data_IF_881893376380
#
_entry.id   IF_881893376380
#
_cell.length_a   1.000
_cell.length_b   1.000
_cell.length_c   1.000
_cell.angle_alpha   90.00
_cell.angle_beta   90.00
_cell.angle_gamma   90.00
#
_symmetry.space_group_name_H-M   'P 1'
#
loop_
_entity.id
_entity.type
_entity.pdbx_description
1 polymer ?
#
# COMPACT_ATOMS: atom_id res chain seq x y z
N UNK A 1 -20.36 19.37 -9.18
CA UNK A 1 -18.98 18.89 -10.24
C UNK A 1 -19.87 18.04 -11.43
N UNK A 2 -19.63 18.68 -12.50
CA UNK A 2 -20.16 18.24 -13.37
C UNK A 2 -20.00 16.95 -14.25
N UNK A 3 -18.78 16.66 -13.89
CA UNK A 3 -17.95 15.62 -14.67
C UNK A 3 -17.94 14.59 -13.45
N UNK A 4 -17.73 12.98 -14.16
CA UNK A 4 -17.77 11.83 -13.38
C UNK A 4 -16.23 11.91 -13.29
N UNK A 5 -15.96 11.21 -11.54
CA UNK A 5 -15.09 11.44 -11.34
C UNK A 5 -13.81 10.17 -11.53
N UNK A 6 -14.77 9.13 -11.85
CA UNK A 6 -14.35 7.84 -12.57
C UNK A 6 -14.71 7.77 -13.81
N UNK A 7 -13.98 6.98 -14.97
CA UNK A 7 -14.21 6.65 -16.07
C UNK A 7 -15.54 5.27 -16.58
N UNK A 8 -15.07 4.70 -15.44
CA UNK A 8 -15.80 2.88 -15.47
C UNK A 8 -16.17 3.14 -14.15
N UNK A 9 -16.88 3.70 -13.33
CA UNK A 9 -17.25 3.76 -12.13
C UNK A 9 -16.81 3.01 -10.28
N UNK A 10 -15.41 2.46 -10.74
CA UNK A 10 -14.55 2.63 -9.74
C UNK A 10 -14.49 0.83 -9.23
N UNK A 11 -14.27 0.75 -8.35
CA UNK A 11 -14.14 -0.85 -7.66
C UNK A 11 -16.19 -0.89 -7.31
N UNK A 12 -17.06 -0.54 -7.00
CA UNK A 12 -18.17 -0.76 -6.91
C UNK A 12 -18.91 -1.39 -7.89
N UNK A 13 -17.90 -0.74 -9.36
CA UNK A 13 -18.55 -1.54 -10.75
C UNK A 13 -17.16 -2.76 -11.25
N UNK A 14 -16.52 -2.39 -11.45
CA UNK A 14 -15.48 -2.93 -11.65
C UNK A 14 -15.07 -4.54 -10.64
N UNK A 15 -16.01 -4.14 -9.51
CA UNK A 15 -15.71 -5.55 -8.68
C UNK A 15 -14.10 -5.96 -7.86
N UNK A 16 -13.17 -5.30 -8.93
CA UNK A 16 -11.45 -5.38 -7.93
C UNK A 16 -10.96 -7.12 -8.08
N UNK A 17 -11.16 -7.35 -9.61
CA UNK A 17 -10.58 -8.38 -10.32
C UNK A 17 -8.80 -8.15 -9.63
N UNK A 18 -8.25 -9.44 -9.06
CA UNK A 18 -7.08 -9.28 -8.66
C UNK A 18 -6.14 -8.98 -10.17
N UNK A 19 -5.37 -8.07 -10.63
CA UNK A 19 -4.08 -8.15 -11.62
C UNK A 19 -5.27 -7.76 -12.89
N UNK A 20 -6.35 -7.21 -13.38
CA UNK A 20 -7.11 -6.88 -14.17
C UNK A 20 -7.94 -5.76 -13.71
N UNK A 21 -8.37 -4.93 -13.02
CA UNK A 21 -9.01 -3.87 -12.24
C UNK A 21 -8.54 -2.96 -13.87
N UNK A 22 -7.58 -2.86 -13.92
CA UNK A 22 -7.04 -1.64 -14.99
C UNK A 22 -7.49 -1.82 -16.60
N UNK A 23 -7.72 -2.68 -16.57
CA UNK A 23 -8.54 -3.37 -17.94
C UNK A 23 -9.95 -2.87 -18.29
N UNK A 24 -10.41 -2.64 -17.19
CA UNK A 24 -12.21 -2.26 -17.22
C UNK A 24 -11.84 -0.36 -17.31
N UNK A 25 -10.69 0.08 -17.14
CA UNK A 25 -10.53 1.74 -16.93
C UNK A 25 -9.79 1.81 -18.52
N UNK A 26 -9.02 0.85 -19.32
CA UNK A 26 -8.20 0.83 -20.30
C UNK A 26 -9.71 0.70 -21.48
N UNK A 27 -10.82 -0.14 -21.38
CA UNK A 27 -11.87 -0.42 -22.22
C UNK A 27 -12.87 0.83 -22.11
N UNK A 28 -13.03 0.91 -20.98
CA UNK A 28 -13.97 2.33 -21.02
C UNK A 28 -13.74 3.40 -21.59
N UNK A 29 -12.16 4.08 -21.03
CA UNK A 29 -11.43 5.26 -21.68
C UNK A 29 -11.22 5.09 -23.12
N UNK A 30 -10.77 3.64 -24.07
CA UNK A 30 -10.87 3.27 -25.48
C UNK A 30 -12.37 3.85 -26.20
N UNK A 31 -13.23 3.54 -25.64
CA UNK A 31 -14.48 3.79 -26.06
C UNK A 31 -15.04 5.10 -26.09
N UNK A 32 -14.62 5.57 -24.59
CA UNK A 32 -14.65 7.33 -24.72
C UNK A 32 -13.89 8.38 -25.78
N UNK A 33 -12.25 7.76 -25.95
CA UNK A 33 -11.70 8.26 -27.07
C UNK A 33 -11.69 8.12 -28.29
N UNK A 34 -12.59 7.37 -28.84
CA UNK A 34 -13.06 6.95 -30.17
C UNK A 34 -13.79 7.89 -30.46
N UNK A 35 -14.99 8.16 -29.31
CA UNK A 35 -16.21 9.38 -29.76
C UNK A 35 -15.79 10.63 -29.23
N UNK A 36 -15.06 10.71 -28.51
CA UNK A 36 -14.75 12.30 -27.96
C UNK A 36 -13.26 12.67 -28.53
N UNK A 37 -12.42 11.92 -28.46
CA UNK A 37 -11.20 12.24 -29.06
C UNK A 37 -10.19 13.15 -28.15
N UNK A 38 -8.77 12.56 -28.17
CA UNK A 38 -7.82 13.02 -27.04
C UNK A 38 -6.83 12.39 -26.68
N UNK A 39 -6.35 12.48 -25.37
CA UNK A 39 -5.29 11.71 -24.76
C UNK A 39 -5.64 11.85 -22.95
N UNK A 40 -5.82 10.31 -22.58
CA UNK A 40 -5.97 10.04 -21.44
C UNK A 40 -4.85 9.14 -20.97
N UNK A 41 -4.61 9.99 -19.65
CA UNK A 41 -3.56 9.19 -18.34
C UNK A 41 -4.76 8.14 -17.24
N UNK A 42 -4.04 6.59 -17.71
CA UNK A 42 -4.13 6.17 -16.92
C UNK A 42 -3.59 5.37 -15.51
N UNK A 43 -4.25 5.76 -14.65
CA UNK A 43 -2.98 4.86 -13.25
C UNK A 43 -3.92 4.13 -12.52
N UNK A 44 -2.41 3.06 -12.73
CA UNK A 44 -3.27 1.68 -11.51
C UNK A 44 -1.68 1.54 -10.02
N UNK A 45 -2.39 1.93 -9.21
CA UNK A 45 -1.79 1.64 -7.74
C UNK A 45 -1.83 0.03 -7.36
N UNK A 46 -1.07 -0.57 -6.56
CA UNK A 46 -0.90 -1.44 -6.05
C UNK A 46 0.07 -1.77 -4.76
N UNK A 47 -0.44 -3.12 -4.52
CA UNK A 47 0.46 -3.44 -3.32
C UNK A 47 0.44 -2.07 -2.11
N UNK A 48 -0.24 -1.31 -1.64
CA UNK A 48 -0.10 -0.55 -1.06
C UNK A 48 0.45 0.45 -1.39
N UNK A 49 0.21 1.06 -2.33
CA UNK A 49 1.15 2.58 -2.81
C UNK A 49 2.36 2.15 -3.03
N UNK A 50 3.12 0.43 -2.76
CA UNK A 50 4.07 0.00 -3.71
C UNK A 50 4.80 -0.46 -4.77
N UNK A 51 3.86 -0.48 -5.48
CA UNK A 51 3.78 -0.77 -7.12
C UNK A 51 3.13 0.33 -7.80
N UNK A 52 3.02 1.18 -8.74
CA UNK A 52 2.59 2.50 -9.61
C UNK A 52 3.00 2.04 -10.89
N UNK A 53 1.80 2.08 -11.68
CA UNK A 53 2.04 2.13 -13.36
C UNK A 53 1.34 3.35 -13.56
N UNK A 54 1.40 3.60 -14.78
CA UNK A 54 0.53 4.81 -15.95
C UNK A 54 1.02 4.42 -17.28
N UNK A 55 -0.30 4.46 -17.66
CA UNK A 55 -0.79 4.66 -19.12
C UNK A 55 -1.27 5.64 -19.58
N UNK A 56 -0.11 6.21 -20.87
CA UNK A 56 -0.78 6.84 -21.78
C UNK A 56 -1.62 6.36 -22.79
N UNK A 57 -3.09 7.05 -23.11
CA UNK A 57 -3.74 6.25 -24.55
C UNK A 57 -3.94 7.59 -25.48
N UNK A 58 -4.36 7.70 -26.48
CA UNK A 58 -4.51 8.75 -27.42
C UNK A 58 -5.08 8.32 -28.81
N UNK A 59 -5.96 9.03 -29.15
CA UNK A 59 -7.46 8.72 -30.37
C UNK A 59 -6.32 9.13 -31.64
N UNK A 60 -5.00 9.93 -31.46
CA UNK A 60 -4.19 10.17 -32.73
C UNK A 60 -2.80 9.60 -32.43
N UNK A 61 -2.44 9.00 -33.27
CA UNK A 61 -0.75 8.18 -33.19
C UNK A 61 0.02 9.17 -33.08
N UNK A 62 0.66 8.90 -32.22
CA UNK A 62 2.20 9.62 -31.82
C UNK A 62 3.51 9.68 -32.70
N UNK A 63 3.59 10.47 -33.35
CA UNK A 63 4.35 10.52 -34.58
C UNK A 63 5.81 10.07 -34.09
N UNK A 64 6.19 10.21 -32.81
CA UNK A 64 7.38 9.99 -32.33
C UNK A 64 7.43 8.87 -31.85
N UNK A 65 6.60 7.99 -31.15
CA UNK A 65 6.49 7.05 -29.91
C UNK A 65 7.40 5.96 -30.83
N UNK A 66 8.39 5.24 -30.00
CA UNK A 66 9.23 4.01 -30.52
C UNK A 66 8.35 3.25 -29.71
N UNK A 67 7.68 1.94 -29.79
CA UNK A 67 7.26 0.72 -28.91
C UNK A 67 7.55 -0.81 -30.10
N UNK A 68 8.05 -1.13 -29.28
CA UNK A 68 7.85 -1.57 -27.59
C UNK A 68 8.86 0.01 -27.14
N UNK A 69 8.61 0.47 -25.89
CA UNK A 69 9.10 1.31 -25.24
C UNK A 69 8.98 0.42 -23.75
N UNK A 70 10.48 0.77 -23.43
CA UNK A 70 10.88 0.03 -21.89
C UNK A 70 11.12 1.48 -21.28
N UNK A 71 10.16 1.49 -20.43
CA UNK A 71 9.64 2.71 -19.48
C UNK A 71 9.69 2.33 -18.04
N UNK A 72 11.23 1.39 -18.11
CA UNK A 72 11.59 1.58 -16.35
C UNK A 72 12.06 2.38 -15.55
N UNK A 73 11.01 3.35 -14.74
CA UNK A 73 11.63 4.25 -14.09
C UNK A 73 11.77 3.94 -12.42
N UNK A 74 11.93 2.98 -12.42
CA UNK A 74 12.43 2.34 -10.96
C UNK A 74 13.72 3.15 -10.61
N UNK A 75 15.09 2.85 -11.65
CA UNK A 75 15.99 3.73 -11.07
C UNK A 75 15.59 5.27 -10.61
N UNK A 76 15.31 6.02 -11.38
CA UNK A 76 14.55 7.39 -11.51
C UNK A 76 13.91 7.64 -9.99
N UNK A 77 13.05 6.70 -9.92
CA UNK A 77 12.05 6.86 -8.54
C UNK A 77 12.97 6.66 -7.39
N UNK A 78 14.16 5.87 -7.02
CA UNK A 78 14.81 5.24 -6.31
C UNK A 78 15.73 6.51 -5.97
N UNK A 79 16.32 6.96 -6.87
CA UNK A 79 17.21 8.63 -7.02
C UNK A 79 16.31 9.35 -5.94
N UNK A 80 15.09 9.64 -6.30
CA UNK A 80 14.49 10.82 -6.04
C UNK A 80 13.75 10.45 -4.56
N UNK A 81 14.20 9.14 -4.35
CA UNK A 81 13.37 8.55 -3.00
C UNK A 81 14.15 9.31 -1.52
N UNK A 82 13.57 9.69 -0.71
CA UNK A 82 14.03 10.29 0.35
C UNK A 82 14.47 9.21 1.48
N UNK A 83 15.54 9.00 2.23
CA UNK A 83 16.18 7.32 3.17
C UNK A 83 14.82 7.73 3.70
N UNK A 84 14.57 6.00 4.06
CA UNK A 84 13.79 5.44 4.47
C UNK A 84 14.59 4.91 5.47
N UNK A 85 13.90 4.99 6.78
CA UNK A 85 14.46 4.51 7.93
C UNK A 85 14.72 2.97 8.01
N UNK A 86 15.77 2.61 9.04
CA UNK A 86 15.77 1.39 9.16
C UNK A 86 14.47 0.57 9.71
N UNK A 87 14.69 -0.40 9.76
CA UNK A 87 13.90 -1.19 10.80
C UNK A 87 14.21 -1.76 11.66
N UNK A 88 14.40 -1.58 13.40
CA UNK A 88 14.49 -2.62 14.19
C UNK A 88 13.77 -3.40 14.84
N UNK A 89 13.71 -4.79 14.44
CA UNK A 89 12.98 -5.50 15.26
C UNK A 89 12.87 -5.95 16.39
N UNK A 90 14.05 -6.07 16.68
CA UNK A 90 14.59 -6.56 18.11
C UNK A 90 14.65 -4.97 19.04
N UNK A 91 14.24 -4.00 19.11
CA UNK A 91 14.73 -2.72 19.99
C UNK A 91 13.60 -2.89 21.10
N UNK A 92 13.92 -2.67 22.17
CA UNK A 92 13.58 -2.60 23.12
C UNK A 92 13.76 -1.20 23.73
N UNK A 93 12.89 -0.68 24.59
CA UNK A 93 12.87 0.52 24.94
C UNK A 93 12.12 1.82 24.52
N UNK A 94 12.56 2.89 25.26
CA UNK A 94 11.57 4.79 24.48
C UNK A 94 11.74 4.53 23.01
N UNK A 95 10.19 5.12 22.68
CA UNK A 95 9.98 5.24 21.16
C UNK A 95 8.91 6.31 20.81
N UNK A 96 9.10 7.22 20.19
CA UNK A 96 8.10 7.95 19.43
C UNK A 96 7.20 7.63 18.39
N UNK A 97 5.64 7.76 19.26
CA UNK A 97 4.83 7.00 17.80
C UNK A 97 4.76 8.19 16.72
N UNK A 98 4.75 7.15 15.80
CA UNK A 98 4.99 7.65 14.37
C UNK A 98 3.11 7.59 14.21
N UNK A 99 2.54 6.54 13.57
CA UNK A 99 1.23 6.24 13.54
C UNK A 99 0.81 4.75 14.26
N UNK A 100 -0.05 4.55 14.08
CA UNK A 100 -0.76 3.28 14.63
C UNK A 100 -2.04 2.61 13.74
N UNK A 101 -2.63 1.65 14.20
CA UNK A 101 -4.09 1.42 13.80
C UNK A 101 -4.24 -0.03 14.72
N UNK A 102 -6.03 0.03 14.81
CA UNK A 102 -6.56 -1.37 15.89
C UNK A 102 -7.20 -2.08 14.89
N UNK A 103 -6.94 -3.45 14.75
CA UNK A 103 -7.92 -4.26 14.32
C UNK A 103 -9.15 -4.90 14.93
N UNK A 104 -10.30 -4.84 14.08
CA UNK A 104 -11.34 -5.58 14.99
C UNK A 104 -11.63 -6.69 14.44
N UNK A 105 -12.38 -7.22 15.35
CA UNK A 105 -13.36 -8.82 15.37
C UNK A 105 -14.47 -8.02 14.56
N UNK A 106 -15.48 -8.72 13.57
CA UNK A 106 -16.45 -8.72 12.98
C UNK A 106 -17.78 -8.41 14.03
N UNK A 107 -17.60 -8.53 15.45
CA UNK A 107 -18.37 -8.42 16.68
C UNK A 107 -17.63 -6.28 17.69
N UNK A 108 -16.70 -6.41 16.92
CA UNK A 108 -16.37 -5.09 17.00
C UNK A 108 -15.57 -4.80 18.12
N UNK A 109 -15.28 -6.34 18.44
CA UNK A 109 -14.16 -5.78 19.79
C UNK A 109 -12.59 -6.04 18.98
N UNK A 110 -11.65 -5.45 19.71
CA UNK A 110 -10.20 -4.94 19.05
C UNK A 110 -9.52 -6.34 19.54
N UNK A 111 -9.04 -6.74 18.27
CA UNK A 111 -8.56 -8.11 18.01
C UNK A 111 -6.78 -7.97 18.28
N UNK A 112 -6.16 -6.56 18.00
CA UNK A 112 -4.51 -6.71 18.21
C UNK A 112 -4.69 -4.86 17.57
N UNK A 113 -4.17 -4.36 18.05
CA UNK A 113 -2.90 -2.76 18.12
C UNK A 113 -1.92 -3.16 17.40
N UNK A 114 -1.49 -2.37 16.42
CA UNK A 114 -0.19 -1.87 15.65
C UNK A 114 0.29 -0.80 15.80
N UNK A 115 1.79 0.05 16.35
CA UNK A 115 1.96 0.90 16.52
C UNK A 115 3.53 1.08 15.87
N UNK A 116 3.83 2.01 15.16
CA UNK A 116 4.94 1.82 14.56
C UNK A 116 5.47 3.54 15.51
N UNK A 117 6.58 3.67 15.54
CA UNK A 117 7.67 4.32 16.05
C UNK A 117 8.85 4.39 15.91
N UNK A 118 9.35 5.32 16.23
CA UNK A 118 10.84 6.26 15.89
C UNK A 118 11.67 6.00 17.17
N UNK A 119 12.92 4.99 17.12
CA UNK A 119 14.10 5.45 18.07
C UNK A 119 14.66 6.63 18.22
N UNK A 120 14.82 6.76 19.24
CA UNK A 120 16.06 7.47 19.27
C UNK A 120 17.05 7.81 18.39
N UNK A 121 17.62 6.73 17.85
CA UNK A 121 18.79 6.25 17.15
C UNK A 121 18.00 6.79 15.58
N UNK A 122 16.94 7.21 15.22
CA UNK A 122 16.15 7.61 14.09
C UNK A 122 15.77 6.30 13.49
N UNK A 123 15.80 4.91 13.93
CA UNK A 123 15.06 4.02 13.04
C UNK A 123 13.54 3.65 13.39
N UNK A 124 13.02 3.03 12.36
CA UNK A 124 11.59 2.50 12.68
C UNK A 124 11.28 1.38 13.76
N UNK A 125 10.55 1.17 14.56
CA UNK A 125 10.07 -0.28 15.33
C UNK A 125 8.37 -0.43 15.30
N UNK A 126 8.58 -2.06 15.11
CA UNK A 126 6.98 -1.79 14.67
C UNK A 126 6.77 -2.88 16.03
N UNK A 127 5.88 -2.70 16.69
CA UNK A 127 5.30 -3.10 18.27
C UNK A 127 3.99 -3.20 17.90
N UNK A 128 3.38 -4.89 18.30
CA UNK A 128 2.18 -5.17 18.63
C UNK A 128 1.71 -5.13 20.14
N UNK A 129 0.03 -4.66 20.11
CA UNK A 129 -0.12 -4.31 21.36
C UNK A 129 -1.98 -5.28 21.48
N UNK A 130 -1.02 -6.69 22.54
CA UNK A 130 -2.18 -7.48 22.43
C UNK A 130 -3.79 -7.58 22.69
N UNK A 131 -5.31 -7.35 22.46
CA UNK A 131 -6.60 -7.14 23.48
C UNK A 131 -6.36 -7.24 24.00
N UNK A 132 -5.21 -7.90 25.13
CA UNK A 132 -5.54 -7.98 26.85
C UNK A 132 -4.99 -7.05 27.12
N UNK A 133 -4.13 -5.87 26.42
CA UNK A 133 -3.69 -4.58 27.32
C UNK A 133 -5.00 -4.04 26.65
N UNK A 134 -5.78 -3.82 27.50
CA UNK A 134 -6.85 -2.98 26.71
C UNK A 134 -6.61 -1.53 27.72
N UNK A 135 -5.75 -1.36 28.38
CA UNK A 135 -5.16 0.34 28.87
C UNK A 135 -4.16 1.23 27.49
N UNK A 136 -3.64 0.34 26.66
CA UNK A 136 -3.30 0.78 25.61
C UNK A 136 -4.18 0.51 24.22
N UNK A 137 -4.87 -0.50 24.35
CA UNK A 137 -5.76 -0.02 22.99
C UNK A 137 -7.04 0.90 23.30
N UNK A 138 -7.37 1.07 24.42
CA UNK A 138 -8.09 2.23 24.93
C UNK A 138 -7.37 3.77 24.68
N UNK A 139 -5.86 3.86 25.26
CA UNK A 139 -5.22 4.82 24.07
C UNK A 139 -5.53 5.37 23.00
N UNK A 140 -5.46 4.06 22.16
CA UNK A 140 -4.53 4.25 20.86
C UNK A 140 -6.01 4.30 20.31
N UNK A 141 -7.34 4.57 20.93
CA UNK A 141 -9.11 4.68 20.30
C UNK A 141 -9.73 5.62 20.81
N UNK A 142 -9.34 5.99 22.06
CA UNK A 142 -10.14 7.08 22.89
C UNK A 142 -10.50 8.55 22.33
N UNK A 143 -9.75 8.98 21.21
CA UNK A 143 -10.18 9.83 19.88
C UNK A 143 -10.17 11.54 20.46
N UNK A 144 -9.59 11.14 22.77
CA UNK A 144 -9.55 12.16 22.60
C UNK A 144 -8.55 13.31 22.45
N UNK A 145 -7.13 12.89 22.17
CA UNK A 145 -5.82 13.24 21.80
C UNK A 145 -5.25 12.29 20.60
N UNK A 146 -4.92 12.53 19.52
CA UNK A 146 -4.46 12.22 18.49
C UNK A 146 -2.94 11.11 19.04
N UNK A 147 -2.36 10.04 19.58
CA UNK A 147 -1.59 9.48 19.99
C UNK A 147 -0.54 10.11 19.19
N UNK A 148 -0.41 10.40 18.14
CA UNK A 148 0.63 11.09 17.31
C UNK A 148 1.21 12.23 17.79
N UNK A 149 -0.15 12.81 18.13
CA UNK A 149 0.02 14.30 18.62
C UNK A 149 0.74 14.55 19.93
N UNK A 150 0.49 13.46 20.56
CA UNK A 150 1.53 13.14 21.76
C UNK A 150 3.22 12.80 21.38
N UNK A 151 3.76 13.63 20.50
CA UNK A 151 5.23 13.03 20.24
C UNK A 151 5.91 13.42 21.85
N UNK A 152 5.71 13.98 22.80
CA UNK A 152 6.14 13.89 24.00
C UNK A 152 6.17 12.49 24.94
N UNK A 153 5.22 11.64 24.50
CA UNK A 153 4.28 10.47 25.38
C UNK A 153 5.83 9.37 24.57
N UNK A 154 6.50 8.86 25.53
CA UNK A 154 7.37 7.76 24.95
C UNK A 154 6.76 6.53 25.34
N UNK A 155 6.23 5.65 24.43
CA UNK A 155 5.88 4.43 24.45
C UNK A 155 7.07 3.47 24.94
N UNK A 156 6.84 2.99 26.57
CA UNK A 156 7.85 1.92 26.65
C UNK A 156 7.57 0.66 25.81
N UNK A 157 8.44 0.30 24.98
CA UNK A 157 7.94 -1.10 24.25
C UNK A 157 8.78 -2.20 25.29
N UNK A 158 7.84 -2.92 26.20
CA UNK A 158 8.15 -4.04 27.05
C UNK A 158 8.02 -5.32 26.12
N UNK A 159 9.34 -6.02 25.52
CA UNK A 159 8.99 -7.08 25.23
C UNK A 159 7.68 -7.47 24.44
N UNK A 160 8.26 -6.76 23.12
CA UNK A 160 7.31 -7.25 21.61
C UNK A 160 7.20 -8.79 22.03
N UNK A 161 6.29 -9.48 22.25
CA UNK A 161 5.98 -10.97 22.12
C UNK A 161 6.28 -10.88 20.15
N UNK A 162 7.56 -11.94 20.22
CA UNK A 162 7.80 -12.66 19.07
C UNK A 162 7.07 -12.69 18.42
N UNK A 163 6.35 -11.74 17.29
CA UNK A 163 5.48 -12.84 16.15
C UNK A 163 6.57 -13.43 15.44
N UNK A 164 6.54 -14.86 15.86
CA UNK A 164 7.38 -15.73 14.90
C UNK A 164 7.09 -15.34 13.68
N UNK A 165 8.10 -14.90 12.84
CA UNK A 165 8.35 -14.81 11.36
C UNK A 165 7.78 -16.15 11.22
N UNK A 166 6.70 -16.90 11.33
CA UNK A 166 6.52 -17.96 10.33
C UNK A 166 7.32 -17.80 8.59
N UNK A 167 8.64 -18.20 8.90
CA UNK A 167 9.54 -18.19 7.29
C UNK A 167 8.68 -19.66 6.57
N UNK A 168 7.61 -18.76 5.98
CA UNK A 168 7.05 -19.18 4.31
C UNK A 168 8.59 -19.90 3.65
N UNK A 169 8.90 -21.11 3.65
CA UNK A 169 9.88 -21.60 2.39
C UNK A 169 9.47 -20.95 1.41
N UNK A 170 10.79 -20.18 0.76
CA UNK A 170 10.87 -19.36 -0.52
C UNK A 170 11.20 -20.10 -1.63
N UNK A 171 10.59 -21.82 -1.58
CA UNK A 171 10.15 -22.30 -2.53
C UNK A 171 9.21 -22.87 -3.12
N UNK A 172 8.52 -22.13 -3.87
CA UNK A 172 6.79 -22.33 -4.44
C UNK A 172 7.00 -21.61 -5.71
N UNK A 173 8.53 -22.32 -6.74
CA UNK A 173 8.62 -21.80 -8.37
C UNK A 173 7.01 -21.97 -8.30
N UNK A 174 6.42 -21.16 -9.19
CA UNK A 174 5.63 -21.33 -9.81
C UNK A 174 6.08 -22.19 -11.49
N UNK A 175 6.07 -23.41 -11.51
CA UNK A 175 6.31 -23.56 -12.49
C UNK A 175 4.90 -23.99 -13.34
N UNK A 176 5.28 -22.99 -14.17
CA UNK A 176 3.95 -22.39 -15.53
C UNK A 176 4.72 -23.81 -17.13
N UNK A 177 3.57 -24.98 -16.40
CA UNK A 177 4.30 -25.77 -17.37
C UNK A 177 3.54 -25.76 -18.76
N UNK A 178 4.81 -25.58 -19.45
CA UNK A 178 4.62 -25.61 -21.15
C UNK A 178 3.80 -27.25 -21.56
N UNK A 179 2.72 -26.27 -21.95
CA UNK A 179 1.98 -27.56 -22.94
C UNK A 179 2.36 -27.56 -24.57
N UNK A 180 3.04 -29.04 -24.69
CA UNK A 180 3.76 -29.21 -25.80
C UNK A 180 2.27 -29.57 -26.61
N UNK A 181 2.36 -28.52 -27.42
CA UNK A 181 1.62 -29.08 -29.07
C UNK A 181 1.99 -30.41 -29.88
N UNK A 182 1.16 -31.35 -29.86
CA UNK A 182 1.60 -32.30 -30.23
C UNK A 182 0.15 -32.37 -32.14
#
# INVERSE_FOLDING_TARGET
>A
VDRPITAFGGLAFGGGPIGNYMSHALASMADKLRRDRGTALLFANGGYATHNHAIVISSEPQAKAVFPHDYDCNADAKARRAPVPQVDGDYQGLATIETYTVFYNRDGSARVGTVIARTPENKRVLASVPASDEAMIDFLTAGRVEPVDLRSRYLQLHGVARTRRRERPVDAQCECGAADAA
#
